data_IF_690835657582
#
_entry.id   IF_690835657582
#
_cell.length_a   1.000
_cell.length_b   1.000
_cell.length_c   1.000
_cell.angle_alpha   90.00
_cell.angle_beta   90.00
_cell.angle_gamma   90.00
#
_symmetry.space_group_name_H-M   'P 1'
#
loop_
_entity.id
_entity.type
_entity.pdbx_description
1 polymer ?
#
# COMPACT_ATOMS: atom_id res chain seq x y z
N UNK A 1 -11.07 -6.18 12.52
CA UNK A 1 -10.61 -5.85 11.50
C UNK A 1 -9.30 -5.19 11.50
N UNK A 2 -8.41 -6.00 10.74
CA UNK A 2 -6.73 -5.08 10.83
C UNK A 2 -6.66 -4.02 9.92
N UNK A 3 -5.88 -3.17 10.79
CA UNK A 3 -5.52 -2.46 9.86
C UNK A 3 -4.30 -1.79 9.30
N UNK A 4 -4.15 -1.20 7.81
CA UNK A 4 -2.69 -1.91 7.32
C UNK A 4 -2.53 -0.75 6.68
N UNK A 5 -1.20 0.08 7.21
CA UNK A 5 -0.64 1.25 6.50
C UNK A 5 0.19 0.52 5.04
N UNK A 6 0.23 1.10 4.27
CA UNK A 6 0.87 1.25 3.16
C UNK A 6 1.67 2.45 2.79
N UNK A 7 2.80 2.14 2.60
CA UNK A 7 3.97 3.25 2.81
C UNK A 7 4.39 3.04 1.05
N UNK A 8 5.02 4.00 0.81
CA UNK A 8 5.76 4.80 -0.25
C UNK A 8 6.83 5.97 -0.20
N UNK A 9 7.56 6.28 -0.97
CA UNK A 9 8.38 7.08 -0.54
C UNK A 9 7.48 8.44 -0.66
N UNK A 10 6.42 8.53 -1.63
CA UNK A 10 5.99 10.43 -1.72
C UNK A 10 4.42 10.06 -2.02
N UNK A 11 4.12 8.91 -1.70
CA UNK A 11 2.50 8.26 -1.54
C UNK A 11 1.72 8.64 -2.76
N UNK A 12 2.52 8.57 -3.85
CA UNK A 12 2.07 9.02 -5.63
C UNK A 12 1.32 7.71 -5.91
N UNK A 13 2.53 6.97 -6.23
CA UNK A 13 2.28 5.64 -7.56
C UNK A 13 2.34 4.17 -6.56
N UNK A 14 3.16 3.17 -6.26
CA UNK A 14 2.93 2.06 -5.60
C UNK A 14 1.96 1.84 -4.34
N UNK A 15 2.07 2.98 -3.42
CA UNK A 15 1.50 2.83 -2.31
C UNK A 15 -0.21 2.81 -2.50
N UNK A 16 -0.46 4.25 -3.41
CA UNK A 16 -1.87 4.22 -3.73
C UNK A 16 -2.59 3.13 -4.69
N UNK A 17 -1.58 2.77 -5.58
CA UNK A 17 -2.10 1.28 -5.97
C UNK A 17 -2.16 0.01 -5.29
N UNK A 18 -1.45 -0.47 -4.12
CA UNK A 18 -1.59 -0.91 -3.39
C UNK A 18 -3.09 -0.95 -2.19
N UNK A 19 -3.03 0.54 -1.95
CA UNK A 19 -4.32 1.36 -1.12
C UNK A 19 -5.41 0.88 -2.19
N UNK A 20 -5.61 0.49 -3.30
CA UNK A 20 -6.65 0.75 -4.68
C UNK A 20 -7.09 -0.97 -4.52
N UNK A 21 -5.81 -2.05 -4.80
CA UNK A 21 -6.20 -3.08 -5.04
C UNK A 21 -6.73 -3.45 -2.62
N UNK A 22 -6.07 -2.88 -2.05
CA UNK A 22 -6.45 -3.85 -1.30
C UNK A 22 -7.48 -3.41 -0.33
N UNK A 23 -8.31 -2.07 -0.89
CA UNK A 23 -9.91 -1.60 -0.40
C UNK A 23 -10.78 -2.62 -1.05
N UNK A 24 -10.43 -3.10 -2.25
CA UNK A 24 -11.44 -4.06 -3.09
C UNK A 24 -11.22 -5.39 -2.87
N UNK A 25 -10.14 -5.99 -2.49
CA UNK A 25 -9.95 -7.27 -2.88
C UNK A 25 -9.84 -7.77 -1.47
N UNK A 26 -9.78 -6.62 -0.50
CA UNK A 26 -9.88 -6.73 1.30
C UNK A 26 -11.48 -6.20 1.80
N UNK A 27 -11.90 -5.72 1.09
CA UNK A 27 -13.83 -5.12 1.48
C UNK A 27 -13.94 -5.91 2.55
N UNK A 28 -14.40 -5.20 3.67
CA UNK A 28 -15.04 -5.53 4.78
C UNK A 28 -14.30 -6.92 5.44
N UNK A 29 -12.65 -7.17 5.22
CA UNK A 29 -11.68 -8.18 6.22
C UNK A 29 -11.05 -6.71 6.39
N UNK A 30 -10.36 -6.01 6.02
CA UNK A 30 -9.22 -4.81 6.89
C UNK A 30 -9.11 -3.47 6.34
N UNK A 31 -9.00 -2.68 6.89
CA UNK A 31 -9.10 -1.36 6.43
C UNK A 31 -7.53 -0.60 6.02
N UNK A 32 -7.96 0.37 4.91
CA UNK A 32 -6.58 0.58 4.35
C UNK A 32 -6.18 1.83 4.57
N UNK A 33 -5.00 2.14 4.42
CA UNK A 33 -4.85 3.54 4.43
C UNK A 33 -3.11 3.68 3.44
N UNK A 34 -2.82 4.72 3.20
CA UNK A 34 -1.36 4.45 2.20
C UNK A 34 -1.01 6.18 2.59
N UNK A 35 0.03 6.07 2.85
CA UNK A 35 0.63 7.76 3.12
C UNK A 35 2.38 7.24 2.43
N UNK A 36 3.42 8.27 2.36
CA UNK A 36 4.45 8.28 2.03
C UNK A 36 5.51 9.05 3.35
N UNK A 37 6.56 9.30 2.93
CA UNK A 37 7.73 9.43 4.16
C UNK A 37 7.28 11.03 3.75
N UNK A 38 6.97 11.66 2.46
CA UNK A 38 6.62 13.02 2.31
C UNK A 38 5.39 12.95 1.24
N UNK A 39 4.11 13.85 1.61
CA UNK A 39 2.74 13.78 0.97
C UNK A 39 3.22 14.51 -0.41
N UNK A 40 2.14 14.15 -1.77
CA UNK A 40 2.63 14.63 -2.75
C UNK A 40 1.34 14.32 -3.64
N UNK A 41 1.24 13.65 -4.42
CA UNK A 41 0.01 13.60 -5.14
C UNK A 41 0.02 12.11 -5.69
N UNK A 42 -1.58 11.82 -6.31
CA UNK A 42 -1.50 10.41 -7.00
C UNK A 42 -1.09 10.82 -8.09
N UNK A 43 -0.14 9.75 -9.27
CA UNK A 43 -0.13 10.20 -10.02
C UNK A 43 -0.93 10.13 -11.61
N UNK A 44 -1.21 10.58 -12.12
CA UNK A 44 -2.65 10.47 -13.35
C UNK A 44 -2.02 8.99 -14.06
N UNK A 45 -0.80 8.61 -14.12
CA UNK A 45 -0.73 7.29 -14.60
C UNK A 45 -0.90 6.06 -14.01
N UNK A 46 -0.72 6.27 -12.34
CA UNK A 46 -1.56 5.28 -11.48
C UNK A 46 -2.46 5.45 -11.51
N UNK A 47 -3.05 6.55 -11.77
CA UNK A 47 -4.57 6.87 -12.06
C UNK A 47 -5.42 5.65 -13.08
N UNK A 48 -4.52 6.07 -14.24
CA UNK A 48 -4.84 5.31 -15.52
C UNK A 48 -4.91 3.96 -15.49
N UNK A 49 -3.55 3.63 -15.01
CA UNK A 49 -3.18 1.99 -15.08
C UNK A 49 -4.08 1.32 -13.96
N UNK A 50 -4.62 1.67 -12.92
CA UNK A 50 -5.37 1.29 -12.08
C UNK A 50 -7.19 0.89 -12.80
N UNK A 51 -7.23 2.34 -13.51
CA UNK A 51 -8.49 2.24 -14.26
C UNK A 51 -8.57 0.91 -15.30
N UNK A 52 -7.55 0.46 -16.17
CA UNK A 52 -7.27 -0.52 -16.82
C UNK A 52 -7.55 -2.11 -16.54
N UNK A 53 -7.90 -1.78 -14.91
CA UNK A 53 -8.28 -3.54 -14.24
C UNK A 53 -9.54 -3.18 -13.42
N UNK A 54 -10.15 -1.93 -13.66
CA UNK A 54 -11.68 -1.83 -13.08
C UNK A 54 -11.45 -1.10 -11.82
N UNK A 55 -10.58 -0.55 -11.43
CA UNK A 55 -9.94 -0.09 -10.12
C UNK A 55 -9.84 1.58 -9.97
N UNK A 56 -10.92 2.35 -9.48
CA UNK A 56 -10.88 3.86 -9.60
C UNK A 56 -10.35 4.27 -8.09
N UNK A 57 -8.88 4.86 -8.48
CA UNK A 57 -8.02 5.26 -7.29
C UNK A 57 -8.21 7.23 -7.81
N UNK A 58 -8.91 7.24 -8.27
CA UNK A 58 -9.16 9.13 -8.69
C UNK A 58 -9.21 9.91 -7.60
N UNK A 59 -10.17 9.02 -6.54
CA UNK A 59 -10.59 10.12 -5.44
C UNK A 59 -9.84 9.58 -4.06
N UNK A 60 -8.47 8.92 -4.29
CA UNK A 60 -7.67 9.05 -3.26
C UNK A 60 -6.55 9.63 -2.52
N UNK A 61 -5.96 10.22 -1.64
CA UNK A 61 -5.27 11.42 -1.12
C UNK A 61 -3.92 10.90 -1.15
N UNK A 62 -2.98 11.44 -1.21
CA UNK A 62 -1.61 11.96 -0.92
C UNK A 62 -1.15 12.35 0.65
N UNK A 63 -0.87 11.47 1.46
CA UNK A 63 -0.34 11.99 2.95
C UNK A 63 0.80 11.56 3.23
N UNK A 64 1.16 12.15 4.49
CA UNK A 64 2.51 11.80 5.14
C UNK A 64 2.10 11.25 5.94
N UNK A 65 3.10 10.27 6.36
CA UNK A 65 3.48 9.19 7.75
C UNK A 65 3.01 9.90 8.47
N UNK A 66 3.37 11.12 8.52
CA UNK A 66 3.93 11.97 10.10
C UNK A 66 2.22 12.36 9.98
N UNK A 67 1.36 12.16 9.46
CA UNK A 67 0.32 12.67 10.06
C UNK A 67 -0.82 11.66 10.91
N UNK A 68 0.08 10.09 10.67
CA UNK A 68 -1.01 9.18 11.17
C UNK A 68 0.37 8.05 12.81
N UNK A 69 -0.40 8.21 13.34
CA UNK A 69 -0.01 7.29 14.56
C UNK A 69 -0.04 5.39 14.71
N UNK A 70 1.65 5.15 14.83
CA UNK A 70 1.25 3.42 14.51
C UNK A 70 0.47 2.56 15.21
N UNK A 71 0.08 3.63 16.10
CA UNK A 71 -0.53 1.81 17.37
C UNK A 71 -1.80 1.80 16.44
N UNK A 72 -2.22 3.02 15.84
CA UNK A 72 -3.19 2.92 15.32
C UNK A 72 -3.16 1.45 13.90
N UNK A 73 -2.52 0.75 13.66
CA UNK A 73 -1.83 -0.22 12.81
C UNK A 73 -1.54 -1.29 12.91
N UNK A 74 -2.05 -2.58 12.59
CA UNK A 74 -2.00 -3.80 12.80
C UNK A 74 -0.62 -4.25 11.93
N UNK A 75 -0.74 -3.49 10.34
CA UNK A 75 0.21 -4.28 9.52
C UNK A 75 0.71 -2.87 8.82
N UNK A 76 2.31 -3.02 8.35
CA UNK A 76 2.78 -1.77 7.69
C UNK A 76 3.60 -2.56 6.91
N UNK A 77 3.24 -2.07 5.51
CA UNK A 77 3.65 -2.55 4.45
C UNK A 77 4.67 -1.50 3.78
N UNK A 78 5.87 -1.76 3.19
CA UNK A 78 6.61 -0.68 2.96
C UNK A 78 6.68 -1.09 1.31
N UNK A 79 6.50 -0.28 0.05
CA UNK A 79 6.51 -0.70 -1.17
C UNK A 79 7.81 0.02 -1.63
N UNK A 80 8.39 0.49 -1.19
CA UNK A 80 10.11 1.20 -2.47
C UNK A 80 11.24 0.88 -1.73
N UNK A 81 11.06 -0.20 -0.37
CA UNK A 81 12.68 -0.78 0.25
C UNK A 81 13.33 0.45 1.09
N UNK A 82 12.17 1.06 1.68
CA UNK A 82 12.24 2.51 2.57
C UNK A 82 12.24 1.72 4.25
N UNK A 83 12.20 0.37 3.99
CA UNK A 83 12.08 0.55 5.51
C UNK A 83 13.28 0.63 6.76
N UNK A 84 14.26 0.93 6.16
CA UNK A 84 15.69 1.39 7.03
C UNK A 84 15.17 3.05 6.97
N UNK A 85 14.64 3.78 6.55
CA UNK A 85 14.17 5.06 6.83
C UNK A 85 12.70 4.97 7.33
N UNK A 86 12.02 4.18 7.94
CA UNK A 86 10.65 4.26 8.73
C UNK A 86 11.17 4.97 10.35
N UNK A 87 10.34 5.59 10.62
CA UNK A 87 10.61 5.17 12.41
C UNK A 87 10.28 4.35 13.01
N UNK A 88 11.16 4.08 14.32
CA UNK A 88 11.26 2.79 14.33
C UNK A 88 9.41 1.96 15.26
N UNK A 89 8.81 2.68 15.34
CA UNK A 89 7.31 2.77 15.98
C UNK A 89 6.66 1.74 14.82
N UNK A 90 7.55 2.09 13.33
CA UNK A 90 6.57 1.76 12.58
C UNK A 90 7.13 0.42 12.33
N UNK A 91 8.14 0.15 12.26
CA UNK A 91 8.37 -1.38 12.21
C UNK A 91 8.33 -2.30 12.81
N UNK A 92 7.77 -1.87 13.99
CA UNK A 92 7.51 -2.98 15.29
C UNK A 92 6.36 -3.39 15.74
N UNK A 93 5.08 -3.09 14.59
CA UNK A 93 4.37 -3.55 14.27
C UNK A 93 3.92 -4.94 14.25
N UNK A 94 2.99 -5.41 14.76
CA UNK A 94 2.64 -7.29 14.35
C UNK A 94 2.95 -7.65 13.17
N UNK A 95 2.95 -6.92 11.91
CA UNK A 95 3.09 -7.53 10.56
C UNK A 95 4.26 -5.72 10.25
N UNK A 96 4.71 -6.29 10.00
CA UNK A 96 5.69 -5.30 8.61
C UNK A 96 6.36 -6.23 7.71
N UNK A 97 6.60 -5.67 6.44
CA UNK A 97 6.78 -6.33 4.99
C UNK A 97 7.24 -5.04 4.33
N UNK A 98 8.59 -4.98 3.82
CA UNK A 98 9.55 -4.39 2.93
C UNK A 98 9.34 -4.82 1.63
N UNK A 99 8.52 -4.66 0.46
CA UNK A 99 8.39 -5.08 -0.21
C UNK A 99 9.17 -4.25 -1.69
N UNK A 100 10.31 -4.49 -1.90
CA UNK A 100 10.56 -3.70 -3.02
C UNK A 100 10.19 -4.02 -4.58
N UNK A 101 9.69 -3.12 -4.95
CA UNK A 101 8.97 -2.98 -6.39
C UNK A 101 9.86 -1.80 -7.07
N UNK A 102 10.14 -1.93 -7.91
CA UNK A 102 10.35 -1.01 -8.80
C UNK A 102 9.69 0.33 -8.82
N UNK A 103 10.19 1.16 -9.22
CA UNK A 103 9.58 3.15 -9.02
C UNK A 103 9.04 3.03 -10.45
N UNK A 104 8.19 3.09 -10.84
CA UNK A 104 7.88 3.53 -12.03
C UNK A 104 7.45 4.79 -12.38
N UNK A 105 7.93 5.77 -11.50
CA UNK A 105 7.49 7.14 -11.56
C UNK A 105 8.72 7.62 -12.99
N UNK A 106 9.41 7.32 -13.04
CA UNK A 106 10.75 7.67 -14.32
C UNK A 106 10.53 6.34 -15.47
N UNK A 107 9.67 5.94 -15.34
CA UNK A 107 9.51 4.96 -16.27
C UNK A 107 8.28 4.72 -16.46
N UNK A 108 6.79 5.51 -17.61
CA UNK A 108 5.57 5.26 -17.19
C UNK A 108 5.50 3.63 -17.88
N UNK A 109 6.04 3.13 -19.15
CA UNK A 109 5.71 1.84 -19.17
C UNK A 109 5.79 1.09 -18.70
N UNK A 110 6.24 0.74 -17.10
CA UNK A 110 6.66 -0.18 -16.53
C UNK A 110 5.38 0.02 -15.60
N UNK A 111 4.46 0.82 -15.55
CA UNK A 111 3.41 0.53 -14.46
C UNK A 111 2.48 -0.51 -14.52
N UNK A 112 2.20 -1.05 -15.88
CA UNK A 112 0.95 -1.87 -15.87
C UNK A 112 1.85 -3.28 -15.03
N UNK A 113 3.61 -3.41 -15.31
CA UNK A 113 4.18 -4.66 -14.85
C UNK A 113 3.96 -4.65 -13.50
N UNK A 114 4.06 -2.91 -13.01
CA UNK A 114 4.40 -2.77 -11.29
C UNK A 114 3.19 -3.09 -10.94
N UNK A 115 2.04 -2.77 -11.31
CA UNK A 115 1.07 -2.99 -10.88
C UNK A 115 0.12 -4.14 -10.91
N UNK A 116 0.93 -5.00 -11.51
CA UNK A 116 0.58 -6.38 -11.55
C UNK A 116 1.37 -7.17 -10.19
N UNK A 117 2.50 -6.99 -9.97
CA UNK A 117 3.35 -7.14 -9.19
C UNK A 117 2.84 -6.55 -7.79
N UNK A 118 2.29 -5.41 -7.95
CA UNK A 118 1.74 -5.02 -6.42
C UNK A 118 0.06 -5.77 -6.26
N UNK A 119 -0.33 -6.42 -7.21
CA UNK A 119 -1.70 -7.11 -7.07
C UNK A 119 -1.31 -8.27 -6.72
N UNK A 120 -0.43 -8.70 -6.92
CA UNK A 120 -0.20 -10.18 -6.44
C UNK A 120 0.27 -10.30 -4.63
N UNK A 121 0.86 -9.19 -4.60
CA UNK A 121 1.63 -9.19 -3.26
C UNK A 121 0.30 -8.76 -2.00
N UNK A 122 -0.75 -7.91 -2.70
CA UNK A 122 -2.01 -7.84 -1.86
C UNK A 122 -2.64 -8.55 -1.93
N UNK A 123 -3.12 -9.36 -2.78
CA UNK A 123 -3.70 -10.67 -2.37
C UNK A 123 -3.37 -11.78 -1.76
N UNK A 124 -1.89 -12.14 -1.39
CA UNK A 124 -1.34 -12.45 -0.61
C UNK A 124 -1.54 -12.05 1.07
N UNK A 125 -1.07 -10.72 1.37
CA UNK A 125 -1.49 -9.90 2.45
C UNK A 125 -2.85 -10.03 2.79
N UNK A 126 -3.84 -10.03 2.02
CA UNK A 126 -5.33 -9.91 2.48
C UNK A 126 -5.79 -11.32 3.10
N UNK A 127 -5.29 -12.38 1.99
CA UNK A 127 -5.16 -13.86 2.50
C UNK A 127 -4.46 -14.07 3.88
N UNK A 128 -3.29 -13.43 4.44
CA UNK A 128 -2.86 -13.86 5.10
C UNK A 128 -3.86 -13.10 6.58
N UNK A 129 -4.08 -11.67 6.49
CA UNK A 129 -4.53 -10.75 7.91
C UNK A 129 -6.04 -11.43 7.46
N UNK A 130 -7.13 -12.26 6.50
CA UNK A 130 -8.48 -12.37 6.82
C UNK A 130 -8.35 -13.76 6.96
N UNK A 131 -7.18 -14.39 7.58
CA UNK A 131 -7.54 -15.61 7.78
C UNK A 131 -7.75 -16.11 9.34
N UNK A 132 -9.17 -16.68 9.30
CA UNK A 132 -9.49 -16.82 10.99
C UNK A 132 -8.05 -17.25 11.80
N UNK A 133 -7.46 -16.58 13.18
CA UNK A 133 -6.71 -17.41 13.99
C UNK A 133 -7.12 -18.86 13.90
N UNK A 134 -5.93 -19.56 14.10
CA UNK A 134 -6.25 -21.27 13.46
C UNK A 134 -7.45 -21.55 15.04
N UNK A 135 -8.42 -21.89 14.85
CA UNK A 135 -9.40 -21.82 15.65
C UNK A 135 -8.83 -23.42 16.05
N UNK A 136 -8.83 -24.15 17.23
CA UNK A 136 -8.71 -25.15 17.59
C UNK A 136 -10.13 -25.91 17.20
#
# INVERSE_FOLDING_TARGET
>A
MKRVMFVCKKNSARSQMAEGFAKTLGAGKIAVTSSGLEASQVRPEAIATMKEVGIDISDQTSNALSEFNPEDFDAVISLCGCGVNLPPEWVVREVFEDWQLDDPAEQPEIFPRVRDEVKERVEALVAKLSQAPATP
#
